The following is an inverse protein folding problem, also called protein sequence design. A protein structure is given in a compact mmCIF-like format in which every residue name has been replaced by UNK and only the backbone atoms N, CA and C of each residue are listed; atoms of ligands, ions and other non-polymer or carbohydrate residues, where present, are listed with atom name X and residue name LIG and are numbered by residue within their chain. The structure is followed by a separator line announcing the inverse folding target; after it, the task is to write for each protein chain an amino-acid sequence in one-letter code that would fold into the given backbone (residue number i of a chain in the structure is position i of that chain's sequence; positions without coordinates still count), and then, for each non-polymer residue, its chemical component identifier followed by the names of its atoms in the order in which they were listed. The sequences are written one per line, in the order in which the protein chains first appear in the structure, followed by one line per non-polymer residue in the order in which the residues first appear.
data_IF_564923931921
#
_entry.id   IF_564923931921
#
_cell.length_a   1.000
_cell.length_b   1.000
_cell.length_c   1.000
_cell.angle_alpha   90.00
_cell.angle_beta   90.00
_cell.angle_gamma   90.00
#
_symmetry.space_group_name_H-M   'P 1'
#
loop_
_entity.id
_entity.type
_entity.pdbx_description
1 polymer ?
#
# COMPACT_ATOMS: atom_id res chain seq x y z
N UNK A 1 2.94 -9.55 7.28
CA UNK A 1 3.16 -8.12 6.34
C UNK A 1 2.77 -7.08 7.40
N UNK A 2 3.92 -6.00 7.66
CA UNK A 2 3.51 -5.23 8.25
C UNK A 2 3.25 -3.75 7.28
N UNK A 3 2.27 -2.71 7.34
CA UNK A 3 1.98 -1.30 7.01
C UNK A 3 2.32 -0.40 7.34
N UNK A 4 4.13 -0.34 7.20
CA UNK A 4 4.68 1.01 8.47
C UNK A 4 5.52 1.88 7.15
N UNK A 5 4.76 3.23 7.69
CA UNK A 5 5.77 4.02 7.22
C UNK A 5 6.79 3.91 8.17
N UNK A 6 8.31 4.41 6.97
CA UNK A 6 9.63 4.76 8.12
C UNK A 6 9.60 6.58 7.77
N UNK A 7 10.09 6.83 9.26
CA UNK A 7 10.95 8.08 9.43
C UNK A 7 12.41 8.52 9.59
N UNK A 8 12.36 9.65 9.03
CA UNK A 8 13.75 10.10 9.56
C UNK A 8 13.78 11.28 11.13
N UNK A 9 14.80 11.81 11.46
CA UNK A 9 14.99 12.66 12.28
C UNK A 9 14.35 14.07 12.16
N UNK A 10 14.14 14.08 10.99
CA UNK A 10 13.70 15.41 10.36
C UNK A 10 12.63 15.33 10.02
N UNK A 11 11.38 14.42 10.56
CA UNK A 11 10.15 14.03 10.41
C UNK A 11 9.38 13.40 9.31
N UNK A 12 10.55 13.62 8.40
CA UNK A 12 9.86 13.16 6.46
C UNK A 12 9.79 11.70 6.79
N UNK A 13 8.27 11.36 5.83
CA UNK A 13 8.07 9.97 5.76
C UNK A 13 7.92 9.00 4.97
N UNK A 14 8.61 8.00 4.69
CA UNK A 14 8.48 7.14 3.54
C UNK A 14 7.53 6.05 3.63
N UNK A 15 6.81 5.35 2.12
CA UNK A 15 6.47 4.09 2.24
C UNK A 15 6.86 3.42 0.58
N UNK A 16 7.57 2.67 0.39
CA UNK A 16 8.22 1.44 1.36
C UNK A 16 9.32 2.29 2.27
N UNK A 17 10.23 1.87 2.93
CA UNK A 17 11.22 2.00 3.77
C UNK A 17 12.50 2.49 3.14
N UNK A 18 13.27 3.42 3.28
CA UNK A 18 14.75 3.58 2.66
C UNK A 18 15.59 3.31 3.42
N UNK A 19 16.91 3.20 3.31
CA UNK A 19 18.23 2.82 4.12
C UNK A 19 18.35 4.65 4.50
N UNK A 20 18.40 5.42 3.32
CA UNK A 20 18.73 6.64 4.17
C UNK A 20 17.21 7.22 3.11
N UNK A 21 17.01 8.85 4.19
CA UNK A 21 15.61 9.76 3.78
C UNK A 21 16.15 9.83 2.41
N UNK A 22 14.84 9.80 1.28
CA UNK A 22 15.27 10.70 0.25
C UNK A 22 15.24 11.90 -0.20
N UNK A 23 14.51 12.23 1.27
CA UNK A 23 14.74 13.91 1.15
C UNK A 23 15.49 14.70 1.66
N UNK A 24 16.45 14.00 2.78
CA UNK A 24 17.44 14.88 3.81
C UNK A 24 18.77 14.07 4.05
N UNK A 25 18.79 12.39 3.14
CA UNK A 25 19.87 11.63 3.32
C UNK A 25 20.20 11.29 4.61
N UNK A 26 19.15 11.27 5.83
CA UNK A 26 19.68 10.78 7.09
C UNK A 26 18.79 9.54 7.10
N UNK A 27 19.46 8.84 8.03
CA UNK A 27 18.86 7.42 8.19
C UNK A 27 17.40 7.30 9.10
N UNK A 28 16.69 6.42 8.24
CA UNK A 28 15.28 5.85 9.17
C UNK A 28 15.67 5.26 10.30
N UNK A 29 15.40 5.67 11.81
CA UNK A 29 15.04 5.22 12.59
C UNK A 29 13.91 5.11 13.45
N UNK A 30 12.77 5.20 12.92
CA UNK A 30 11.45 5.11 13.46
C UNK A 30 10.54 4.17 11.99
N UNK A 31 9.45 4.39 12.52
CA UNK A 31 8.78 3.37 12.50
C UNK A 31 6.78 4.24 12.31
N UNK A 32 6.05 4.30 11.77
CA UNK A 32 4.28 4.07 12.11
C UNK A 32 3.83 3.11 11.19
N UNK A 33 2.67 2.70 11.95
CA UNK A 33 1.53 1.63 11.75
C UNK A 33 0.49 2.27 11.07
N UNK A 34 0.14 1.83 9.84
CA UNK A 34 -0.31 2.88 8.96
C UNK A 34 -1.73 2.03 9.01
N UNK A 35 -1.76 0.75 9.37
CA UNK A 35 -2.60 -0.12 9.77
C UNK A 35 -4.19 -0.34 10.27
N UNK A 36 -4.27 1.04 11.36
CA UNK A 36 -5.05 1.60 11.46
C UNK A 36 -5.50 2.47 11.36
N UNK A 37 -4.84 3.31 10.15
CA UNK A 37 -5.38 4.18 10.19
C UNK A 37 -6.34 4.77 8.92
N UNK A 38 -6.64 6.05 8.67
CA UNK A 38 -7.67 6.17 7.39
C UNK A 38 -6.96 6.79 6.31
N UNK A 39 -6.78 6.32 4.91
CA UNK A 39 -6.50 7.61 4.18
C UNK A 39 -7.16 7.71 3.04
N UNK A 40 -6.97 9.08 2.11
CA UNK A 40 -7.00 9.62 0.70
C UNK A 40 -7.05 8.77 -0.14
N UNK A 41 -7.41 8.50 -1.68
CA UNK A 41 -7.32 8.08 -2.87
C UNK A 41 -7.20 9.27 -3.65
N UNK A 42 -5.96 9.10 -3.84
CA UNK A 42 -5.11 10.28 -4.68
C UNK A 42 -5.69 9.92 -6.71
N UNK A 43 -5.45 8.60 -6.41
CA UNK A 43 -5.77 8.23 -7.69
C UNK A 43 -6.20 6.86 -8.17
N UNK A 44 -6.94 6.33 -8.88
CA UNK A 44 -6.80 4.66 -8.99
C UNK A 44 -7.47 4.58 -10.86
N UNK A 45 -7.04 3.50 -10.47
CA UNK A 45 -7.15 2.49 -12.01
C UNK A 45 -7.72 1.29 -11.97
N UNK A 46 -8.59 0.64 -13.36
CA UNK A 46 -8.48 -0.94 -13.14
C UNK A 46 -8.10 -1.44 -13.89
N UNK A 47 -6.86 -2.47 -14.09
CA UNK A 47 -6.40 -3.84 -14.88
C UNK A 47 -7.22 -4.43 -15.37
N UNK A 48 -7.85 -4.49 -16.03
CA UNK A 48 -9.22 -5.52 -16.90
C UNK A 48 -8.47 -6.68 -17.58
N UNK A 49 -6.96 -6.70 -17.82
CA UNK A 49 -6.21 -8.21 -18.29
C UNK A 49 -5.17 -7.88 -17.49
N UNK A 50 -4.61 -8.78 -16.26
CA UNK A 50 -4.24 -9.04 -15.35
C UNK A 50 -2.95 -10.43 -15.64
N UNK A 51 -1.47 -10.21 -15.36
CA UNK A 51 -1.11 -11.75 -15.34
C UNK A 51 -1.44 -12.82 -14.32
N UNK A 52 -1.34 -13.74 -15.11
CA UNK A 52 -1.42 -14.85 -13.97
C UNK A 52 -1.28 -14.82 -12.26
N UNK A 53 -2.58 -15.29 -12.28
CA UNK A 53 -2.19 -15.43 -10.07
C UNK A 53 -2.83 -14.29 -9.45
N UNK A 54 -2.65 -13.05 -10.62
CA UNK A 54 -3.53 -11.28 -10.25
C UNK A 54 -4.78 -11.95 -10.87
N UNK A 55 -6.20 -11.73 -9.46
CA UNK A 55 -7.29 -11.20 -10.10
C UNK A 55 -7.51 -10.68 -10.95
N UNK A 56 -8.78 -10.67 -12.02
CA UNK A 56 -9.62 -9.93 -13.19
C UNK A 56 -10.77 -9.67 -13.02
N UNK A 57 -11.58 -8.33 -13.22
CA UNK A 57 -10.40 -6.99 -12.76
C UNK A 57 -9.83 -6.82 -11.74
N UNK A 58 -9.00 -5.87 -12.34
CA UNK A 58 -7.70 -5.70 -10.55
C UNK A 58 -8.14 -3.83 -10.34
N UNK A 59 -8.97 -3.51 -9.09
CA UNK A 59 -8.63 -2.39 -9.14
C UNK A 59 -7.29 -1.93 -7.96
N UNK A 60 -6.44 -0.87 -8.76
CA UNK A 60 -5.40 -0.23 -7.50
C UNK A 60 -5.87 0.90 -7.51
N UNK A 61 -5.37 1.85 -6.38
CA UNK A 61 -5.16 3.13 -5.92
C UNK A 61 -3.84 3.51 -5.21
N UNK A 62 -3.49 4.65 -5.40
CA UNK A 62 -2.69 5.31 -4.86
C UNK A 62 -3.51 6.06 -3.41
N UNK A 63 -2.97 5.71 -2.03
CA UNK A 63 -3.60 6.18 -1.18
C UNK A 63 -2.51 6.92 -0.64
N UNK A 64 -2.93 8.41 -0.25
CA UNK A 64 -2.19 9.64 0.85
C UNK A 64 -2.64 8.99 2.54
N UNK A 65 -2.15 9.04 3.39
CA UNK A 65 -1.81 9.01 4.79
C UNK A 65 -1.35 10.34 5.18
N UNK A 66 -2.00 10.87 6.35
CA UNK A 66 -1.62 12.07 7.20
C UNK A 66 -1.53 11.66 8.40
N UNK A 67 -0.39 11.71 8.61
CA UNK A 67 -0.18 11.28 9.89
C UNK A 67 0.88 12.64 10.79
N UNK A 68 0.29 12.52 12.29
CA UNK A 68 1.45 13.73 12.43
C UNK A 68 1.43 14.96 11.76
N UNK A 69 0.93 15.66 10.61
CA UNK A 69 1.17 16.84 9.84
C UNK A 69 2.13 16.49 8.80
N UNK A 70 2.55 15.37 8.44
CA UNK A 70 3.17 14.98 7.46
C UNK A 70 2.44 13.68 6.95
N UNK A 71 2.64 13.48 5.36
CA UNK A 71 2.37 12.79 4.62
C UNK A 71 2.71 11.82 3.74
N UNK A 72 2.59 11.03 3.60
CA UNK A 72 2.77 9.25 3.13
C UNK A 72 1.72 8.62 1.99
N UNK A 73 2.67 8.10 0.58
CA UNK A 73 1.68 7.26 -0.41
C UNK A 73 2.01 5.96 -0.07
N UNK A 74 0.68 5.39 -0.36
CA UNK A 74 1.08 3.81 -0.51
C UNK A 74 0.07 3.14 -2.20
N UNK A 75 0.83 2.67 -2.37
CA UNK A 75 -0.23 2.11 -3.47
C UNK A 75 -1.12 0.70 -3.12
N UNK A 76 -1.87 0.38 -3.84
CA UNK A 76 -2.43 -1.32 -2.75
C UNK A 76 -3.44 -1.71 -4.17
N UNK A 77 -4.15 -2.60 -3.87
CA UNK A 77 -5.55 -3.41 -4.83
C UNK A 77 -6.55 -2.93 -3.71
N UNK A 78 -7.57 -2.64 -4.89
CA UNK A 78 -8.63 -2.56 -3.92
C UNK A 78 -9.86 -3.73 -3.45
N UNK A 79 -10.19 -3.74 -2.07
CA UNK A 79 -11.39 -4.88 -2.45
C UNK A 79 -12.28 -5.00 -3.28
N UNK A 80 -13.09 -6.58 -3.69
CA UNK A 80 -13.77 -6.42 -4.35
C UNK A 80 -14.71 -6.01 -4.65
N UNK A 81 -15.56 -5.84 -5.57
CA UNK A 81 -16.91 -5.39 -5.82
C UNK A 81 -16.76 -3.65 -5.03
N UNK A 82 -15.95 -3.06 -4.74
CA UNK A 82 -15.60 -1.77 -4.53
C UNK A 82 -15.70 -0.66 -5.31
N UNK A 83 -16.48 0.88 -5.13
CA UNK A 83 -16.27 1.81 -6.15
C UNK A 83 -15.36 2.91 -5.14
N UNK A 84 -14.48 3.08 -5.82
CA UNK A 84 -13.93 4.70 -5.13
C UNK A 84 -13.64 5.70 -6.06
N UNK A 85 -13.90 7.18 -5.40
CA UNK A 85 -13.20 8.40 -6.23
C UNK A 85 -12.43 8.92 -6.00
N UNK A 86 -11.38 9.96 -6.66
CA UNK A 86 -10.88 10.67 -6.17
C UNK A 86 -11.25 11.86 -5.19
N UNK A 87 -10.15 11.61 -3.69
CA UNK A 87 -10.73 12.01 -2.87
C UNK A 87 -11.79 11.36 -1.41
N UNK A 88 -11.95 10.24 -2.31
CA UNK A 88 -12.65 9.52 -0.82
C UNK A 88 -11.36 8.52 0.22
N UNK A 89 -12.23 8.11 1.48
CA UNK A 89 -11.96 7.68 2.35
C UNK A 89 -11.61 6.16 2.31
N UNK A 90 -10.52 5.69 2.47
CA UNK A 90 -10.43 3.79 2.56
C UNK A 90 -9.53 3.79 3.58
N UNK A 91 -9.63 2.68 4.19
CA UNK A 91 -8.56 2.00 5.35
C UNK A 91 -8.17 0.75 4.98
N UNK A 92 -6.68 0.37 5.26
CA UNK A 92 -5.91 -0.59 4.82
C UNK A 92 -7.17 -2.20 5.73
N UNK A 93 -6.89 -2.85 5.03
CA UNK A 93 -7.22 -4.25 5.26
C UNK A 93 -6.67 -5.34 4.84
N UNK A 94 -6.18 -6.69 5.84
CA UNK A 94 -5.45 -7.45 5.58
C UNK A 94 -5.55 -8.53 4.78
N UNK A 95 -4.50 -8.77 3.71
CA UNK A 95 -5.13 -10.28 2.97
C UNK A 95 -3.59 -11.08 2.85
N UNK A 96 -4.66 -12.37 3.48
CA UNK A 96 -3.56 -13.33 3.59
C UNK A 96 -3.08 -14.21 1.84
N UNK A 97 -3.90 -13.21 1.07
CA UNK A 97 -2.65 -14.01 -0.34
C UNK A 97 -3.30 -12.39 -0.89
N UNK A 98 -2.53 -11.83 -2.04
CA UNK A 98 -2.93 -10.64 -2.77
C UNK A 98 -2.87 -11.28 -4.41
N UNK A 99 -2.52 -12.25 -4.45
CA UNK A 99 -1.85 -12.71 -6.20
C UNK A 99 -2.02 -14.31 -5.39
N UNK A 100 -2.49 -15.27 -6.38
CA UNK A 100 -2.15 -17.23 -6.52
C UNK A 100 -0.61 -17.08 -6.50
N UNK A 101 0.08 -17.72 -5.82
CA UNK A 101 1.08 -18.39 -5.68
C UNK A 101 1.63 -19.29 -6.93
N UNK A 102 0.44 -20.38 -7.19
CA UNK A 102 0.51 -21.42 -7.95
C UNK A 102 0.35 -21.29 -9.26
N UNK A 103 -0.31 -19.87 -9.44
CA UNK A 103 -0.29 -19.32 -10.97
C UNK A 103 0.42 -17.99 -10.99
N UNK A 104 0.74 -18.05 -10.05
CA UNK A 104 2.19 -16.62 -10.20
C UNK A 104 2.99 -16.99 -10.98
N UNK A 105 3.70 -15.92 -11.78
CA UNK A 105 5.36 -16.27 -12.36
C UNK A 105 6.50 -16.06 -11.75
N UNK A 106 6.29 -15.67 -10.30
CA UNK A 106 7.30 -15.44 -9.32
C UNK A 106 7.94 -16.87 -8.71
N UNK A 107 9.08 -17.27 -8.51
CA UNK A 107 9.14 -18.19 -7.18
C UNK A 107 9.09 -18.16 -6.30
N UNK A 108 8.29 -19.05 -6.08
CA UNK A 108 6.62 -19.37 -4.73
C UNK A 108 7.81 -18.56 -2.93
N UNK A 109 8.97 -18.93 -2.90
CA UNK A 109 10.36 -18.68 -1.67
C UNK A 109 10.70 -17.05 -1.79
N UNK A 110 10.67 -16.83 -2.84
CA UNK A 110 11.13 -15.26 -3.36
C UNK A 110 10.48 -14.53 -2.39
N UNK A 111 9.22 -14.40 -2.23
CA UNK A 111 8.27 -13.03 -1.33
C UNK A 111 7.41 -13.80 -0.50
N UNK A 112 6.52 -12.77 0.18
CA UNK A 112 5.45 -13.45 0.90
C UNK A 112 4.43 -13.12 0.20
N UNK A 113 3.23 -13.18 0.11
CA UNK A 113 1.93 -13.61 -0.64
C UNK A 113 0.95 -12.67 0.15
N UNK A 114 0.90 -12.69 0.93
CA UNK A 114 0.11 -11.73 2.23
C UNK A 114 -0.05 -10.22 1.99
N UNK A 115 -0.40 -9.30 2.34
CA UNK A 115 -0.29 -7.49 2.66
C UNK A 115 -1.65 -7.07 2.59
N UNK A 116 -1.19 -6.13 2.51
CA UNK A 116 -3.14 -4.99 2.83
C UNK A 116 -3.30 -4.61 1.22
N UNK A 117 -4.80 -4.87 1.43
CA UNK A 117 -5.86 -3.67 0.26
C UNK A 117 -6.34 -2.65 0.81
N UNK A 118 -7.12 -2.23 0.26
CA UNK A 118 -7.50 -0.88 0.77
C UNK A 118 -9.31 -0.91 0.59
N UNK A 119 -10.07 -0.45 1.37
CA UNK A 119 -11.73 -0.33 1.16
C UNK A 119 -12.33 0.86 1.87
N UNK A 120 -12.90 1.31 1.05
CA UNK A 120 -13.83 1.95 1.42
C UNK A 120 -14.50 2.25 3.13
N UNK A 121 -14.18 3.00 3.90
CA UNK A 121 -15.14 3.72 4.86
C UNK A 121 -16.51 3.82 5.08
#
# INVERSE_FOLDING_TARGET
MTLNAHRCPNGHLTYPGHELCPECGEEQTDTIDLSGETGEVVTWTTSTATPPGVRQPNSLAIVEFRVEGESVRAIGQLTEDTEVEIGDEVRPVYAEELRDPDAGIREKESQEWDGYRFEPV
#
